data_IF_533271837626
#
_entry.id   IF_533271837626
#
_cell.length_a   1.000
_cell.length_b   1.000
_cell.length_c   1.000
_cell.angle_alpha   90.00
_cell.angle_beta   90.00
_cell.angle_gamma   90.00
#
_symmetry.space_group_name_H-M   'P 1'
#
loop_
_entity.id
_entity.type
_entity.pdbx_description
1 polymer ?
#
# COMPACT_ATOMS: atom_id res chain seq x y z
N UNK A 1 43.34 23.27 19.23
CA UNK A 1 42.67 21.83 19.94
C UNK A 1 41.64 21.57 19.41
N UNK A 2 41.65 20.82 18.34
CA UNK A 2 41.58 19.20 18.65
C UNK A 2 40.49 18.57 18.03
N UNK A 3 40.08 17.93 16.66
CA UNK A 3 40.46 17.60 15.54
C UNK A 3 39.97 16.16 16.44
N UNK A 4 38.78 15.92 17.44
CA UNK A 4 38.99 15.21 18.30
C UNK A 4 37.29 14.59 18.22
N UNK A 5 36.19 14.84 17.32
CA UNK A 5 34.90 14.59 17.50
C UNK A 5 34.15 14.59 16.00
N UNK A 6 35.45 14.02 14.96
CA UNK A 6 34.62 13.57 13.69
C UNK A 6 35.03 12.16 13.40
N UNK A 7 34.76 11.32 14.53
CA UNK A 7 35.25 9.78 13.94
C UNK A 7 34.71 9.15 12.36
N UNK A 8 35.23 8.63 11.69
CA UNK A 8 35.98 9.06 10.40
C UNK A 8 34.56 8.23 10.06
N UNK A 9 33.00 9.25 9.22
CA UNK A 9 31.87 8.85 8.36
C UNK A 9 32.45 7.96 7.28
N UNK A 10 33.48 8.00 7.02
CA UNK A 10 34.03 7.11 5.77
C UNK A 10 33.80 5.87 6.07
N UNK A 11 34.17 5.17 7.60
CA UNK A 11 33.81 3.87 8.03
C UNK A 11 32.60 3.41 8.30
N UNK A 12 31.48 3.99 8.05
CA UNK A 12 30.15 4.06 7.41
C UNK A 12 29.55 3.95 6.59
N UNK A 13 30.20 5.11 5.66
CA UNK A 13 29.67 5.67 4.25
C UNK A 13 29.48 4.47 3.43
N UNK A 14 28.54 4.26 2.92
CA UNK A 14 28.26 2.98 1.89
C UNK A 14 26.77 2.24 1.60
N UNK A 15 26.48 1.29 0.96
CA UNK A 15 25.35 0.70 1.53
C UNK A 15 25.35 -0.84 2.39
N UNK A 16 24.33 -0.52 2.91
CA UNK A 16 24.34 -1.82 3.90
C UNK A 16 23.32 -2.14 3.69
N UNK A 17 23.20 -3.56 3.93
CA UNK A 17 21.56 -4.28 3.48
C UNK A 17 21.88 -5.47 4.73
N UNK A 18 20.67 -6.00 5.92
CA UNK A 18 20.33 -6.36 6.27
C UNK A 18 18.50 -7.32 6.11
N UNK A 19 18.72 -8.24 6.84
CA UNK A 19 17.33 -9.33 6.87
C UNK A 19 16.31 -9.09 7.99
N UNK A 20 15.10 -8.90 7.96
CA UNK A 20 14.35 -8.74 9.44
C UNK A 20 13.22 -9.49 9.10
N UNK A 21 13.23 -10.42 10.15
CA UNK A 21 12.69 -11.39 10.10
C UNK A 21 11.58 -10.94 10.98
N UNK A 22 9.96 -10.79 10.34
CA UNK A 22 8.96 -10.15 10.75
C UNK A 22 8.25 -10.69 11.62
N UNK A 23 7.11 -11.40 12.33
CA UNK A 23 6.33 -12.23 12.70
C UNK A 23 5.09 -12.41 11.64
N UNK A 24 4.65 -13.41 11.22
CA UNK A 24 3.97 -14.16 10.12
C UNK A 24 5.09 -14.97 9.20
N UNK A 25 6.23 -14.90 9.80
CA UNK A 25 7.47 -15.72 8.60
C UNK A 25 7.68 -15.07 7.82
N UNK A 26 7.42 -14.04 7.27
CA UNK A 26 8.35 -12.71 6.10
C UNK A 26 9.48 -12.87 6.73
N UNK A 27 10.29 -12.58 5.30
CA UNK A 27 11.62 -11.59 5.82
C UNK A 27 11.49 -10.46 4.82
N UNK A 28 12.18 -9.02 5.61
CA UNK A 28 12.20 -7.67 4.88
C UNK A 28 13.36 -7.79 4.72
N UNK A 29 14.30 -7.36 3.28
CA UNK A 29 14.99 -6.85 3.19
C UNK A 29 15.33 -5.31 3.62
N UNK A 30 15.81 -4.58 4.34
CA UNK A 30 16.28 -3.54 4.92
C UNK A 30 17.53 -3.13 4.25
N UNK A 31 17.65 -1.96 3.40
CA UNK A 31 18.52 -1.09 2.84
C UNK A 31 18.62 0.07 3.41
N UNK A 32 19.92 0.60 4.06
CA UNK A 32 20.90 1.88 4.26
C UNK A 32 22.09 2.14 3.30
N UNK A 33 21.62 3.61 2.69
CA UNK A 33 22.35 4.28 2.15
C UNK A 33 22.82 5.50 2.60
N UNK A 34 24.26 5.11 3.75
CA UNK A 34 24.60 6.16 4.16
C UNK A 34 25.84 6.88 3.38
N UNK A 35 25.86 8.39 3.30
CA UNK A 35 26.71 9.17 2.30
C UNK A 35 27.02 10.27 3.02
N UNK A 36 28.08 11.25 2.86
CA UNK A 36 28.82 12.00 3.12
C UNK A 36 27.79 13.42 3.11
N UNK A 37 26.90 13.96 3.49
CA UNK A 37 26.52 15.28 3.17
C UNK A 37 26.93 16.62 3.51
N UNK A 38 26.37 17.41 3.28
CA UNK A 38 26.81 18.65 3.35
C UNK A 38 27.72 19.44 4.73
N UNK A 39 28.37 20.00 5.26
CA UNK A 39 29.49 20.01 6.32
C UNK A 39 30.05 18.80 7.15
N UNK A 40 30.01 17.64 5.79
CA UNK A 40 30.68 16.78 6.22
C UNK A 40 29.90 16.06 7.32
N UNK A 41 28.89 16.14 7.53
CA UNK A 41 27.59 15.25 8.58
C UNK A 41 27.02 14.06 7.68
N UNK A 42 26.59 12.86 8.27
CA UNK A 42 25.97 12.00 7.63
C UNK A 42 24.81 12.29 7.39
N UNK A 43 24.26 11.54 6.31
CA UNK A 43 23.32 11.90 5.52
C UNK A 43 22.69 10.13 5.13
N UNK A 44 21.53 9.56 5.08
CA UNK A 44 21.45 8.36 4.48
C UNK A 44 19.77 8.40 4.02
N UNK A 45 19.38 7.41 3.64
CA UNK A 45 17.63 6.80 2.88
C UNK A 45 17.65 5.77 3.26
N UNK A 46 16.57 5.01 3.40
CA UNK A 46 16.38 3.81 3.58
C UNK A 46 15.09 3.22 2.52
N UNK A 47 15.55 1.82 2.12
CA UNK A 47 14.83 0.98 1.53
C UNK A 47 14.39 0.07 2.12
N UNK A 48 13.18 -0.56 1.73
CA UNK A 48 12.26 -1.74 2.13
C UNK A 48 12.16 -2.25 0.94
N UNK A 49 12.73 -3.55 0.71
CA UNK A 49 13.35 -3.88 -0.69
C UNK A 49 11.77 -4.74 -0.91
N UNK A 50 11.76 -5.18 -0.18
CA UNK A 50 10.58 -6.14 -0.22
C UNK A 50 8.91 -5.48 0.02
N UNK A 51 9.07 -4.19 0.21
CA UNK A 51 7.83 -3.64 -0.36
C UNK A 51 7.89 -2.31 -1.06
N UNK A 52 9.37 -2.41 -1.66
CA UNK A 52 9.43 -1.18 -3.34
C UNK A 52 9.55 0.14 -1.88
N UNK A 53 9.11 0.39 -1.25
CA UNK A 53 9.26 1.61 -0.39
C UNK A 53 11.05 2.11 -0.26
N UNK A 54 11.53 2.68 -1.22
CA UNK A 54 12.43 3.18 -1.89
C UNK A 54 13.07 4.58 -1.43
N UNK A 55 14.04 5.13 -0.66
CA UNK A 55 14.17 6.45 -0.63
C UNK A 55 13.83 7.12 0.91
N UNK A 56 13.60 6.56 1.56
CA UNK A 56 13.36 6.70 2.85
C UNK A 56 14.05 8.09 3.65
N UNK A 57 13.14 9.33 3.64
CA UNK A 57 14.49 9.86 4.58
C UNK A 57 15.00 9.55 5.80
N UNK A 58 16.10 9.09 5.90
CA UNK A 58 16.70 9.22 7.40
C UNK A 58 16.94 10.18 8.21
N UNK A 59 16.23 10.73 9.28
CA UNK A 59 15.84 12.09 9.50
C UNK A 59 16.75 12.23 10.53
N UNK A 60 17.46 11.27 11.27
CA UNK A 60 18.55 11.33 11.99
C UNK A 60 19.77 9.77 11.51
N UNK A 61 20.92 10.61 11.36
CA UNK A 61 21.83 9.65 12.19
C UNK A 61 23.22 10.42 12.64
N UNK A 62 23.74 9.64 13.47
CA UNK A 62 24.21 9.78 14.73
C UNK A 62 25.13 8.43 15.02
N UNK A 63 26.60 8.79 14.24
CA UNK A 63 27.95 7.80 14.44
C UNK A 63 28.92 7.85 15.53
N UNK A 64 29.00 7.35 16.78
CA UNK A 64 30.13 7.44 17.84
C UNK A 64 30.92 5.98 18.55
N UNK A 65 31.87 6.31 18.72
CA UNK A 65 32.45 5.38 19.05
C UNK A 65 32.11 3.21 18.59
N UNK A 66 31.72 3.72 17.25
CA UNK A 66 31.70 2.62 16.46
C UNK A 66 29.94 1.97 16.71
N UNK A 67 29.39 2.72 17.17
CA UNK A 67 27.63 3.08 17.78
C UNK A 67 27.10 3.89 16.30
N UNK A 68 26.30 3.06 15.78
CA UNK A 68 25.39 3.61 14.50
C UNK A 68 23.94 3.52 15.12
N UNK A 69 23.46 4.90 15.23
CA UNK A 69 22.26 5.40 14.76
C UNK A 69 21.03 5.89 13.93
N UNK A 70 20.34 5.27 13.57
CA UNK A 70 19.32 6.02 12.23
C UNK A 70 18.39 6.10 12.42
N UNK A 71 16.97 7.11 12.59
CA UNK A 71 15.66 7.17 12.86
C UNK A 71 14.95 7.78 11.09
N UNK A 72 13.68 7.03 11.40
CA UNK A 72 13.27 7.00 9.82
C UNK A 72 11.79 7.52 10.49
N UNK A 73 11.44 8.73 11.17
CA UNK A 73 10.17 9.58 11.43
C UNK A 73 9.12 8.81 10.60
N UNK A 74 9.11 8.96 9.55
CA UNK A 74 7.67 8.55 8.44
C UNK A 74 7.17 7.00 8.90
N UNK A 75 8.03 6.38 9.41
CA UNK A 75 7.54 4.89 9.73
C UNK A 75 7.69 4.86 11.17
N UNK A 76 8.52 6.03 12.07
CA UNK A 76 8.54 5.78 13.33
C UNK A 76 9.38 4.55 13.77
N UNK A 77 10.36 4.50 12.77
CA UNK A 77 11.77 2.85 12.44
C UNK A 77 13.09 3.47 13.13
N UNK A 78 13.72 2.96 14.27
CA UNK A 78 15.01 3.40 14.55
C UNK A 78 15.85 2.12 14.36
N UNK A 79 16.82 2.15 13.76
CA UNK A 79 18.36 1.43 13.90
C UNK A 79 19.09 1.60 14.76
N UNK A 80 19.67 0.61 15.46
CA UNK A 80 20.92 1.08 16.70
C UNK A 80 21.90 -0.03 16.46
N UNK A 81 23.19 -0.14 16.09
CA UNK A 81 23.62 -0.78 16.19
C UNK A 81 25.50 -0.26 16.16
N UNK A 82 26.40 -1.45 16.38
CA UNK A 82 27.59 -1.56 16.71
C UNK A 82 28.28 -1.66 15.40
N UNK A 83 29.14 -1.10 14.53
CA UNK A 83 30.19 -1.54 13.68
C UNK A 83 31.44 -2.49 14.48
N UNK A 84 31.52 -3.59 13.52
CA UNK A 84 32.25 -4.97 14.06
C UNK A 84 33.98 -4.87 13.44
N UNK A 85 34.87 -4.98 14.01
CA UNK A 85 36.37 -4.93 13.89
C UNK A 85 36.38 -5.31 12.41
N UNK A 86 35.43 -5.54 11.60
CA UNK A 86 35.57 -5.76 9.95
C UNK A 86 35.47 -4.94 9.03
N UNK A 87 34.55 -4.09 9.50
CA UNK A 87 33.79 -2.40 9.09
C UNK A 87 33.05 -3.19 8.25
N UNK A 88 32.41 -4.18 7.71
CA UNK A 88 31.56 -4.89 6.88
C UNK A 88 30.44 -5.57 7.81
N UNK A 89 30.35 -5.37 8.73
CA UNK A 89 29.04 -6.00 9.20
C UNK A 89 28.43 -4.39 10.54
N UNK A 90 27.39 -4.18 11.22
CA UNK A 90 27.22 -3.68 12.14
C UNK A 90 25.98 -4.49 12.60
N UNK A 91 26.07 -4.77 13.68
CA UNK A 91 25.09 -5.86 14.70
C UNK A 91 24.33 -4.56 15.80
N UNK A 92 23.35 -4.86 15.61
CA UNK A 92 22.12 -4.09 15.81
C UNK A 92 20.53 -4.82 16.00
N UNK A 93 19.81 -3.83 16.48
CA UNK A 93 18.38 -3.60 16.65
C UNK A 93 17.36 -2.78 15.80
N UNK A 94 16.70 -3.32 15.16
CA UNK A 94 15.38 -2.34 14.38
C UNK A 94 14.40 -2.38 15.39
N UNK A 95 14.02 -1.37 15.82
CA UNK A 95 13.16 -0.86 17.02
C UNK A 95 11.86 -0.31 15.61
N UNK A 96 10.35 -0.57 16.00
CA UNK A 96 9.47 -0.17 14.88
C UNK A 96 8.48 -0.49 15.88
N UNK A 97 7.41 0.49 15.87
CA UNK A 97 6.13 0.08 16.43
C UNK A 97 6.03 -0.75 17.80
N UNK A 98 6.89 -0.01 18.22
CA UNK A 98 6.67 -0.87 20.00
C UNK A 98 8.03 -2.24 18.98
N UNK A 99 8.12 -3.06 18.45
CA UNK A 99 8.53 -4.24 18.14
C UNK A 99 10.28 -3.79 18.56
N UNK A 100 10.77 -4.94 18.99
CA UNK A 100 12.90 -4.87 18.80
C UNK A 100 13.08 -6.17 18.13
N UNK A 101 13.45 -6.06 17.08
CA UNK A 101 13.69 -7.28 16.22
C UNK A 101 15.18 -7.02 15.87
N UNK A 102 16.36 -8.56 15.79
CA UNK A 102 17.72 -8.27 15.60
C UNK A 102 17.78 -7.88 14.07
N UNK A 103 18.75 -7.27 13.74
CA UNK A 103 18.97 -6.49 12.04
C UNK A 103 20.71 -6.31 12.17
N UNK A 104 21.24 -7.37 11.11
CA UNK A 104 22.47 -7.15 11.11
C UNK A 104 22.80 -6.69 10.22
N UNK A 105 23.27 -5.75 9.54
CA UNK A 105 23.59 -5.29 8.29
C UNK A 105 25.26 -5.48 7.75
N UNK A 106 25.20 -5.89 6.36
CA UNK A 106 26.27 -6.25 5.50
C UNK A 106 26.37 -5.10 4.60
N UNK A 107 27.78 -4.74 4.28
CA UNK A 107 28.10 -3.93 3.18
C UNK A 107 27.77 -4.55 2.23
N UNK A 108 27.31 -3.74 1.16
CA UNK A 108 27.32 -4.46 -0.06
C UNK A 108 27.83 -3.49 -1.34
N UNK A 109 28.12 -4.12 -2.52
CA UNK A 109 28.52 -2.58 -3.41
C UNK A 109 27.18 -2.03 -4.18
N UNK A 110 26.27 -2.81 -4.42
CA UNK A 110 25.57 -2.43 -5.24
C UNK A 110 24.30 -2.91 -4.94
N UNK A 111 22.70 -2.04 -4.96
CA UNK A 111 21.41 -2.49 -4.06
C UNK A 111 21.52 -3.85 -5.18
N UNK A 112 20.82 -4.81 -4.45
CA UNK A 112 19.96 -6.02 -5.66
C UNK A 112 18.94 -5.40 -6.44
N UNK A 113 18.75 -5.97 -7.60
CA UNK A 113 17.92 -5.96 -8.30
C UNK A 113 17.10 -6.68 -8.28
N UNK A 114 15.54 -6.56 -7.76
CA UNK A 114 14.56 -7.10 -7.33
C UNK A 114 13.22 -7.29 -8.89
N UNK A 115 13.80 -8.40 -9.54
CA UNK A 115 12.40 -8.23 -10.28
C UNK A 115 11.96 -9.87 -10.77
N UNK A 116 10.61 -9.58 -11.05
CA UNK A 116 10.55 -11.21 -11.41
C UNK A 116 10.01 -11.28 -12.96
N UNK A 117 9.50 -12.12 -13.22
CA UNK A 117 9.16 -12.76 -14.46
C UNK A 117 8.47 -11.91 -15.59
N UNK A 118 7.25 -11.61 -14.95
CA UNK A 118 6.12 -10.77 -15.52
C UNK A 118 6.81 -9.18 -15.84
N UNK A 119 7.95 -9.26 -14.89
CA UNK A 119 8.23 -7.15 -15.16
C UNK A 119 8.24 -7.26 -16.73
N UNK A 120 8.00 -6.64 -17.43
CA UNK A 120 8.24 -6.10 -18.54
C UNK A 120 9.82 -5.78 -18.60
N UNK A 121 10.14 -5.51 -19.76
CA UNK A 121 11.47 -6.00 -20.09
C UNK A 121 11.71 -4.89 -21.53
N UNK A 122 13.09 -3.66 -20.99
CA UNK A 122 12.60 -2.65 -21.97
C UNK A 122 13.50 -3.04 -23.06
N UNK A 123 13.39 -2.96 -24.48
CA UNK A 123 12.47 -1.66 -25.14
C UNK A 123 11.50 -2.35 -25.23
N UNK A 124 10.33 -1.39 -24.62
CA UNK A 124 8.85 -1.49 -24.78
C UNK A 124 8.48 -1.23 -26.18
N UNK A 125 7.41 -1.93 -26.58
CA UNK A 125 6.73 -1.84 -27.84
C UNK A 125 5.93 -0.95 -27.91
N UNK A 126 5.82 0.31 -26.58
CA UNK A 126 5.16 1.90 -26.44
C UNK A 126 6.24 2.39 -26.34
N UNK A 127 5.77 3.86 -25.98
CA UNK A 127 6.26 4.91 -25.16
C UNK A 127 6.21 5.34 -23.87
N UNK A 128 7.20 5.37 -23.01
CA UNK A 128 6.94 5.59 -21.44
C UNK A 128 6.92 7.35 -21.64
N UNK A 129 6.42 8.14 -20.65
CA UNK A 129 7.28 9.49 -20.19
C UNK A 129 7.33 9.65 -18.67
N UNK A 130 7.94 10.14 -18.04
CA UNK A 130 7.81 10.94 -16.82
C UNK A 130 6.95 11.85 -16.91
N UNK A 131 5.45 11.97 -15.87
CA UNK A 131 5.07 13.37 -15.96
C UNK A 131 5.03 13.57 -14.78
N UNK A 132 4.75 14.85 -14.14
CA UNK A 132 4.46 15.59 -13.47
C UNK A 132 3.32 16.34 -12.92
N UNK A 133 1.88 15.98 -12.59
CA UNK A 133 0.53 16.72 -12.60
C UNK A 133 0.55 17.52 -11.58
N UNK A 134 -0.76 18.63 -11.40
CA UNK A 134 -0.38 19.19 -10.08
C UNK A 134 -2.22 18.71 -9.54
N UNK A 135 -2.41 18.53 -8.50
CA UNK A 135 -3.77 19.17 -7.77
C UNK A 135 -3.69 20.04 -6.97
N UNK A 136 -4.13 21.32 -7.64
CA UNK A 136 -4.21 23.16 -7.07
C UNK A 136 -4.75 23.06 -6.16
N UNK A 137 -5.85 22.45 -5.73
CA UNK A 137 -6.89 22.32 -4.54
C UNK A 137 -5.84 21.96 -3.85
N UNK A 138 -5.42 20.65 -3.62
CA UNK A 138 -4.51 20.49 -2.32
C UNK A 138 -3.06 20.81 -2.38
N UNK A 139 -2.57 21.91 -3.61
CA UNK A 139 -1.43 22.43 -3.59
C UNK A 139 -0.20 21.09 -3.77
N UNK A 140 0.01 19.85 -4.24
CA UNK A 140 0.61 19.39 -4.41
C UNK A 140 0.99 18.59 -5.76
N UNK A 141 2.40 18.38 -6.04
CA UNK A 141 2.49 17.64 -7.29
C UNK A 141 2.62 16.01 -7.19
N UNK A 142 2.16 15.54 -8.20
CA UNK A 142 2.23 13.94 -8.32
C UNK A 142 2.97 13.39 -9.53
N UNK A 143 4.01 12.92 -9.03
CA UNK A 143 4.75 12.19 -10.14
C UNK A 143 4.10 10.57 -10.79
N UNK A 144 4.53 10.83 -12.21
CA UNK A 144 3.67 9.44 -12.18
C UNK A 144 4.53 9.04 -13.92
N UNK A 145 4.17 7.98 -14.46
CA UNK A 145 4.52 7.71 -15.57
C UNK A 145 3.39 7.42 -16.48
N UNK A 146 3.51 7.69 -17.48
CA UNK A 146 2.52 8.01 -18.79
C UNK A 146 2.61 6.78 -20.00
N UNK A 147 2.14 6.00 -20.27
CA UNK A 147 2.61 4.69 -21.54
C UNK A 147 1.57 5.30 -22.55
N UNK A 148 2.06 4.89 -23.41
CA UNK A 148 1.30 5.58 -24.88
C UNK A 148 1.46 4.34 -25.75
N UNK A 149 0.36 3.82 -26.83
CA UNK A 149 0.90 2.93 -27.54
C UNK A 149 1.67 3.88 -28.91
N UNK A 150 2.00 3.02 -29.67
CA UNK A 150 2.71 3.54 -31.42
C UNK A 150 1.72 3.64 -32.18
N UNK A 151 0.64 3.13 -31.92
CA UNK A 151 -0.28 3.56 -32.73
C UNK A 151 -0.76 4.56 -33.24
N UNK A 152 -1.98 5.47 -34.30
CA UNK A 152 -2.20 6.51 -34.64
C UNK A 152 -3.50 6.44 -33.23
N UNK A 153 -3.47 8.03 -32.86
CA UNK A 153 -4.10 8.16 -31.51
C UNK A 153 -5.44 8.77 -32.38
N UNK A 154 -6.20 9.61 -31.56
CA UNK A 154 -6.26 9.57 -29.71
C UNK A 154 -6.31 8.35 -29.19
N UNK A 155 -6.11 8.06 -28.09
CA UNK A 155 -6.17 6.78 -27.46
C UNK A 155 -7.00 6.99 -26.14
N UNK A 156 -8.00 5.67 -25.99
CA UNK A 156 -8.56 5.63 -24.98
C UNK A 156 -7.10 5.84 -23.54
N UNK A 157 -7.91 6.20 -22.47
CA UNK A 157 -7.29 5.90 -21.57
C UNK A 157 -7.16 5.62 -20.40
N UNK A 158 -6.65 4.94 -19.30
CA UNK A 158 -7.04 4.84 -17.70
C UNK A 158 -6.10 5.17 -17.29
N UNK A 159 -6.38 5.26 -15.67
CA UNK A 159 -5.71 6.04 -14.20
C UNK A 159 -5.94 4.65 -13.52
N UNK A 160 -4.66 4.12 -12.99
CA UNK A 160 -4.42 3.15 -12.18
C UNK A 160 -4.36 3.69 -10.68
N UNK A 161 -5.53 3.24 -9.87
CA UNK A 161 -5.98 3.74 -8.00
C UNK A 161 -4.85 2.79 -6.93
N UNK A 162 -3.88 2.78 -6.62
CA UNK A 162 -3.25 1.95 -5.78
C UNK A 162 -4.40 1.65 -4.31
N UNK A 163 -4.07 0.84 -3.53
CA UNK A 163 -4.84 0.40 -2.67
C UNK A 163 -4.19 1.04 -1.47
N UNK A 164 -4.21 0.54 -0.47
CA UNK A 164 -4.01 1.19 1.16
C UNK A 164 -2.66 1.34 1.05
N UNK A 165 -2.55 2.16 2.13
CA UNK A 165 -1.05 2.56 2.88
C UNK A 165 -0.25 3.23 1.50
N UNK A 166 1.03 3.54 2.28
CA UNK A 166 1.75 4.68 0.81
C UNK A 166 2.62 3.59 -0.36
N UNK A 167 1.74 3.75 -1.39
CA UNK A 167 2.31 3.03 -2.71
C UNK A 167 2.78 3.79 -3.62
N UNK A 168 4.31 3.58 -3.89
CA UNK A 168 4.38 3.84 -5.37
C UNK A 168 3.47 3.47 -6.46
N UNK A 169 3.70 4.16 -7.73
CA UNK A 169 3.06 4.06 -9.22
C UNK A 169 2.73 2.37 -9.30
N UNK A 170 3.51 1.73 -9.23
CA UNK A 170 3.55 0.36 -9.34
C UNK A 170 2.85 -0.67 -8.71
N UNK A 171 2.34 0.28 -7.34
CA UNK A 171 1.61 -0.99 -6.45
C UNK A 171 2.70 -2.46 -5.52
N UNK A 172 3.84 -2.05 -5.46
CA UNK A 172 4.87 -2.22 -5.18
C UNK A 172 4.83 -3.20 -3.88
N UNK A 173 4.87 -4.62 -3.94
CA UNK A 173 4.89 -5.66 -2.58
C UNK A 173 5.24 -7.15 -2.45
N UNK A 174 6.16 -7.53 -2.23
CA UNK A 174 7.11 -8.74 -1.87
C UNK A 174 8.22 -8.86 -3.65
N UNK A 175 8.19 -7.27 -3.97
CA UNK A 175 9.08 -7.66 -5.49
C UNK A 175 7.74 -7.41 -6.73
N UNK A 176 6.43 -8.07 -6.38
CA UNK A 176 5.44 -7.46 -7.23
C UNK A 176 4.72 -6.76 -7.36
N UNK A 177 4.62 -6.33 -8.81
CA UNK A 177 4.60 -4.54 -9.52
C UNK A 177 2.76 -4.81 -10.29
N UNK A 178 2.26 -5.19 -9.77
CA UNK A 178 0.97 -5.57 -10.20
C UNK A 178 0.41 -4.37 -11.28
N UNK A 179 0.45 -2.98 -11.03
CA UNK A 179 0.42 -2.29 -12.01
C UNK A 179 1.51 -1.81 -13.15
N UNK A 180 2.60 -2.13 -12.97
CA UNK A 180 3.70 -1.99 -14.21
C UNK A 180 3.26 -3.30 -15.22
N UNK A 181 2.76 -4.84 -14.79
CA UNK A 181 2.45 -5.66 -15.38
C UNK A 181 0.80 -5.10 -15.72
N UNK A 182 0.01 -4.65 -15.31
CA UNK A 182 -1.21 -4.35 -15.70
C UNK A 182 -1.04 -3.24 -17.12
N UNK A 183 0.00 -2.65 -16.65
CA UNK A 183 0.25 -1.24 -17.56
C UNK A 183 0.48 -1.91 -18.46
N UNK A 184 1.79 -2.34 -18.71
CA UNK A 184 2.49 -3.11 -19.68
C UNK A 184 1.74 -3.62 -20.69
N UNK A 185 0.38 -5.10 -20.20
CA UNK A 185 -0.45 -5.50 -21.00
C UNK A 185 -1.70 -4.39 -21.51
N UNK A 186 -2.28 -3.36 -21.24
CA UNK A 186 -3.14 -2.87 -21.43
C UNK A 186 -2.73 -1.50 -22.29
N UNK A 187 -1.46 -1.52 -22.50
CA UNK A 187 -0.81 -0.55 -23.49
C UNK A 187 -0.75 -1.04 -24.50
N UNK A 188 0.10 -2.12 -24.52
CA UNK A 188 0.26 -3.26 -25.74
C UNK A 188 -1.29 -3.26 -26.38
N UNK A 189 -2.41 -3.15 -25.84
CA UNK A 189 -4.03 -3.30 -26.32
C UNK A 189 -4.08 -2.00 -27.11
N UNK A 190 -3.55 -0.62 -27.05
CA UNK A 190 -3.85 0.61 -27.49
C UNK A 190 -4.42 1.14 -26.31
N UNK A 191 -4.43 0.98 -25.19
CA UNK A 191 -5.06 1.74 -23.79
C UNK A 191 -3.58 2.46 -23.50
N UNK A 192 -3.74 3.70 -23.60
CA UNK A 192 -2.94 4.69 -22.56
C UNK A 192 -2.92 4.51 -21.02
N UNK A 193 -1.56 4.27 -19.80
CA UNK A 193 -2.43 4.61 -18.82
C UNK A 193 -1.34 5.30 -17.97
N UNK A 194 -1.87 6.03 -17.11
CA UNK A 194 -1.27 7.06 -16.31
C UNK A 194 -1.24 6.19 -15.07
N UNK A 195 -0.15 6.02 -14.39
CA UNK A 195 -0.19 5.94 -12.75
C UNK A 195 0.91 6.86 -12.43
N UNK A 196 0.24 6.75 -10.97
CA UNK A 196 0.94 8.23 -10.06
C UNK A 196 1.76 7.43 -9.13
N UNK A 197 2.65 8.38 -8.34
CA UNK A 197 3.02 8.39 -6.84
C UNK A 197 2.31 8.31 -5.95
N UNK A 198 1.70 7.95 -4.88
CA UNK A 198 0.76 8.62 -4.03
C UNK A 198 1.42 9.80 -2.99
N UNK A 199 0.47 10.72 -3.44
CA UNK A 199 1.13 11.58 -2.44
C UNK A 199 1.70 12.04 -1.51
N UNK A 200 3.17 12.18 -1.53
CA UNK A 200 4.47 12.36 -0.65
C UNK A 200 5.40 11.06 -0.63
N UNK A 201 4.89 10.22 -1.60
CA UNK A 201 5.45 8.89 -1.83
C UNK A 201 6.48 8.90 -3.47
N UNK A 202 7.49 8.48 -3.75
CA UNK A 202 8.51 8.11 -4.59
C UNK A 202 9.00 10.00 -5.13
N UNK A 203 8.24 10.42 -6.51
CA UNK A 203 8.23 11.43 -6.63
C UNK A 203 7.33 12.99 -6.43
N UNK A 204 6.23 12.08 -5.99
CA UNK A 204 5.02 13.26 -5.65
C UNK A 204 5.26 13.83 -4.06
N UNK A 205 5.24 15.23 -3.53
CA UNK A 205 5.18 15.79 -2.98
C UNK A 205 3.50 15.80 -2.18
N UNK A 206 3.98 16.66 -0.57
CA UNK A 206 2.78 16.52 0.14
C UNK A 206 3.18 15.70 1.44
N UNK A 207 1.88 15.42 2.25
CA UNK A 207 2.58 14.18 3.38
C UNK A 207 0.83 13.50 3.38
N UNK A 208 1.74 11.70 3.73
CA UNK A 208 0.71 11.02 3.97
C UNK A 208 -0.64 10.74 5.04
N UNK A 209 0.41 11.64 6.67
CA UNK A 209 -0.36 11.39 8.14
C UNK A 209 -1.81 11.74 8.35
N UNK A 210 -1.95 12.58 7.67
CA UNK A 210 -3.15 13.41 7.78
C UNK A 210 -4.52 13.64 6.98
N UNK A 211 -4.11 12.06 5.51
CA UNK A 211 -5.05 12.47 4.74
C UNK A 211 -6.07 11.22 4.63
N UNK A 212 -7.04 11.31 3.44
CA UNK A 212 -8.08 10.31 3.72
C UNK A 212 -8.53 9.76 2.19
N UNK A 213 -9.01 8.18 1.53
CA UNK A 213 -9.62 8.24 0.75
C UNK A 213 -10.08 9.55 0.11
N UNK A 214 -11.03 10.03 0.20
CA UNK A 214 -11.39 11.62 -0.18
C UNK A 214 -10.30 12.14 -0.70
N UNK A 215 -9.03 12.73 -0.21
CA UNK A 215 -8.13 13.12 -0.97
C UNK A 215 -7.36 12.60 -1.93
N UNK A 216 -7.29 11.13 -2.00
CA UNK A 216 -6.51 10.41 -3.14
C UNK A 216 -7.39 10.75 -4.23
N UNK A 217 -9.09 10.57 -3.65
CA UNK A 217 -9.67 11.13 -4.62
C UNK A 217 -9.81 11.66 -5.44
N UNK A 218 -9.30 13.15 -5.18
CA UNK A 218 -9.15 14.82 -5.40
C UNK A 218 -7.88 14.56 -6.17
N UNK A 219 -6.52 14.07 -5.96
CA UNK A 219 -5.52 13.21 -6.65
C UNK A 219 -5.78 12.84 -8.25
N UNK A 220 -6.53 12.10 -8.29
CA UNK A 220 -6.99 10.93 -9.44
C UNK A 220 -8.26 11.85 -10.06
N UNK A 221 -9.26 12.84 -9.54
CA UNK A 221 -9.68 14.02 -10.49
C UNK A 221 -8.55 15.09 -10.88
N UNK A 222 -7.49 15.29 -10.44
CA UNK A 222 -6.49 16.03 -11.31
C UNK A 222 -5.38 15.14 -12.08
N UNK A 223 -5.41 13.89 -12.15
CA UNK A 223 -5.35 12.81 -13.14
C UNK A 223 -5.93 13.04 -14.37
N UNK A 224 -7.57 13.04 -13.80
CA UNK A 224 -8.19 13.23 -14.93
C UNK A 224 -7.76 14.42 -16.14
N UNK A 225 -7.66 15.65 -15.51
CA UNK A 225 -7.98 17.09 -16.12
C UNK A 225 -6.14 17.10 -16.86
N UNK A 226 -4.93 16.42 -16.08
CA UNK A 226 -4.18 16.13 -16.79
C UNK A 226 -3.92 15.18 -17.65
N UNK A 227 -4.79 14.23 -18.42
CA UNK A 227 -5.28 13.58 -19.52
C UNK A 227 -5.50 14.13 -20.28
N UNK A 228 -6.70 15.00 -20.33
CA UNK A 228 -7.64 15.89 -20.98
C UNK A 228 -7.06 16.95 -21.43
N UNK A 229 -5.66 17.35 -21.15
CA UNK A 229 -4.23 18.14 -21.41
C UNK A 229 -3.76 17.72 -22.24
N UNK A 230 -4.08 16.22 -22.60
CA UNK A 230 -2.76 15.52 -23.55
C UNK A 230 -3.89 15.77 -25.17
N UNK A 231 -2.97 15.88 -25.84
CA UNK A 231 -3.57 15.58 -27.80
C UNK A 231 -3.58 13.90 -27.77
N UNK A 232 -2.81 13.18 -27.35
CA UNK A 232 -2.72 11.97 -27.17
C UNK A 232 -3.99 11.26 -27.53
N UNK A 233 -4.64 11.72 -25.87
CA UNK A 233 -5.71 11.12 -25.83
C UNK A 233 -7.21 12.01 -26.10
N UNK A 234 -7.61 11.00 -25.78
CA UNK A 234 -9.32 11.16 -26.02
C UNK A 234 -9.85 11.06 -24.80
N UNK A 235 -10.31 12.49 -24.53
CA UNK A 235 -10.89 13.09 -23.54
C UNK A 235 -11.92 12.16 -22.94
N UNK A 236 -12.55 11.90 -24.29
CA UNK A 236 -14.44 10.81 -23.76
C UNK A 236 -14.31 9.66 -23.55
N UNK A 237 -12.71 8.98 -23.20
CA UNK A 237 -13.09 7.66 -23.07
C UNK A 237 -11.65 7.18 -22.14
N UNK A 238 -11.89 8.10 -21.08
CA UNK A 238 -10.74 7.97 -19.61
C UNK A 238 -11.48 7.16 -18.86
N UNK A 239 -11.01 6.00 -18.32
CA UNK A 239 -11.53 5.15 -17.61
C UNK A 239 -10.64 4.91 -16.19
N UNK A 240 -11.19 4.32 -14.50
CA UNK A 240 -10.30 4.21 -14.10
C UNK A 240 -10.13 2.90 -13.84
N UNK A 241 -9.39 2.43 -13.36
CA UNK A 241 -8.98 1.28 -12.30
C UNK A 241 -8.27 1.32 -11.19
N UNK A 242 -8.80 0.75 -10.03
CA UNK A 242 -8.78 0.89 -8.80
C UNK A 242 -8.63 -0.66 -8.15
N UNK A 243 -7.20 -1.07 -7.39
CA UNK A 243 -7.06 -1.87 -6.43
C UNK A 243 -7.68 -1.96 -4.83
N UNK A 244 -8.22 -2.30 -4.58
CA UNK A 244 -8.25 -2.54 -3.02
C UNK A 244 -8.82 -0.86 -2.61
N UNK A 245 -8.12 -0.31 -1.33
CA UNK A 245 -8.68 1.10 -1.18
C UNK A 245 -9.17 1.70 -2.68
N UNK A 246 -7.95 1.56 -3.93
CA UNK A 246 -8.48 2.25 -4.60
C UNK A 246 -9.39 2.07 -5.73
N UNK A 247 -10.51 1.03 -5.44
CA UNK A 247 -11.71 0.21 -5.68
C UNK A 247 -12.59 1.29 -4.72
N UNK A 248 -13.08 1.79 -4.17
CA UNK A 248 -12.91 2.55 -3.13
C UNK A 248 -13.19 3.39 -3.52
N UNK A 249 -12.23 4.56 -4.04
CA UNK A 249 -11.71 5.61 -4.10
C UNK A 249 -12.76 5.66 -6.14
N UNK A 250 -12.12 5.30 -6.92
CA UNK A 250 -12.69 5.03 -8.19
C UNK A 250 -14.23 5.80 -8.55
N UNK A 251 -15.16 4.55 -7.51
CA UNK A 251 -16.74 5.25 -7.63
C UNK A 251 -16.96 6.45 -6.89
N UNK A 252 -16.23 6.97 -6.11
CA UNK A 252 -15.90 8.73 -5.09
C UNK A 252 -15.23 9.14 -6.39
N UNK A 253 -14.43 9.00 -7.20
CA UNK A 253 -14.27 10.53 -8.72
C UNK A 253 -14.67 10.12 -9.18
N UNK A 254 -15.58 9.10 -9.91
CA UNK A 254 -16.99 8.51 -11.05
C UNK A 254 -17.72 9.17 -10.40
N UNK A 255 -18.43 10.02 -9.34
CA UNK A 255 -19.36 10.22 -8.85
C UNK A 255 -19.37 11.78 -8.92
N UNK A 256 -18.23 12.27 -9.33
CA UNK A 256 -17.56 13.34 -9.17
C UNK A 256 -17.29 13.95 -10.22
N UNK A 257 -17.05 13.12 -11.43
CA UNK A 257 -16.28 13.49 -12.62
C UNK A 257 -17.04 13.09 -13.59
N UNK A 258 -18.06 13.87 -14.05
CA UNK A 258 -18.94 13.27 -15.59
C UNK A 258 -17.84 12.69 -16.44
N UNK A 259 -16.67 12.90 -16.70
CA UNK A 259 -15.73 12.43 -17.41
C UNK A 259 -15.04 11.16 -17.67
N UNK A 260 -15.61 10.22 -16.54
CA UNK A 260 -15.43 9.24 -16.40
C UNK A 260 -16.13 8.18 -16.91
N UNK A 261 -15.46 7.26 -17.86
CA UNK A 261 -16.24 6.30 -19.20
C UNK A 261 -16.35 5.54 -18.54
N UNK A 262 -15.70 4.63 -17.81
CA UNK A 262 -16.01 3.21 -16.82
C UNK A 262 -15.19 3.67 -15.84
N UNK A 263 -15.45 2.03 -14.92
CA UNK A 263 -14.53 1.78 -13.80
C UNK A 263 -14.21 0.33 -13.57
N UNK A 264 -13.43 -0.23 -13.38
CA UNK A 264 -12.88 -1.48 -12.81
C UNK A 264 -12.88 -1.42 -11.74
N UNK A 265 -13.56 -1.90 -10.40
CA UNK A 265 -13.08 -2.03 -9.17
C UNK A 265 -12.52 -3.73 -8.58
N UNK A 266 -11.15 -3.60 -8.89
CA UNK A 266 -10.47 -4.83 -8.80
C UNK A 266 -10.13 -5.29 -7.19
N UNK A 267 -10.85 -5.91 -6.36
CA UNK A 267 -10.97 -6.16 -5.02
C UNK A 267 -11.14 -4.86 -3.89
N UNK A 268 -12.16 -4.20 -4.62
CA UNK A 268 -12.34 -3.16 -3.91
C UNK A 268 -13.36 -2.99 -2.95
N UNK A 269 -13.59 -2.29 -1.83
CA UNK A 269 -14.43 -2.74 -0.52
C UNK A 269 -16.14 -1.86 -1.01
N UNK A 270 -17.07 -3.16 -1.02
CA UNK A 270 -18.42 -2.81 -1.16
C UNK A 270 -19.08 -2.44 0.10
N UNK A 271 -18.61 -3.03 1.22
CA UNK A 271 -19.02 -3.15 2.64
C UNK A 271 -18.31 -1.92 3.37
N UNK A 272 -18.28 -1.67 4.49
CA UNK A 272 -17.54 -0.71 5.18
C UNK A 272 -16.76 -1.42 5.95
N UNK A 273 -15.72 0.17 5.84
CA UNK A 273 -14.58 -0.47 6.79
C UNK A 273 -13.73 -1.29 7.47
N UNK A 274 -15.09 -1.09 8.63
CA UNK A 274 -14.79 -2.08 9.81
C UNK A 274 -15.41 -3.66 9.44
N UNK A 275 -16.33 -3.57 8.35
CA UNK A 275 -17.24 -4.80 7.94
C UNK A 275 -16.06 -5.61 7.26
N UNK A 276 -15.38 -5.23 6.48
CA UNK A 276 -13.63 -5.38 5.54
C UNK A 276 -12.73 -6.20 7.06
N UNK A 277 -12.54 -5.04 7.78
CA UNK A 277 -11.18 -5.31 8.30
C UNK A 277 -11.51 -6.22 9.06
N UNK A 278 -13.02 -6.52 10.06
CA UNK A 278 -13.29 -7.49 10.82
C UNK A 278 -13.19 -8.92 9.84
N UNK A 279 -13.89 -9.21 8.85
CA UNK A 279 -13.45 -10.70 7.68
C UNK A 279 -12.49 -10.90 7.74
N UNK A 280 -11.76 -9.65 7.08
CA UNK A 280 -10.12 -10.10 6.75
C UNK A 280 -9.49 -10.66 7.89
N UNK A 281 -9.51 -9.96 9.07
CA UNK A 281 -8.62 -10.24 10.40
C UNK A 281 -8.76 -11.39 10.64
N UNK A 282 -10.39 -12.33 10.60
CA UNK A 282 -11.12 -13.57 11.06
C UNK A 282 -10.40 -14.45 10.12
N UNK A 283 -10.66 -14.27 8.48
CA UNK A 283 -10.14 -15.48 6.95
C UNK A 283 -8.77 -15.58 7.67
N UNK A 284 -7.88 -14.48 7.98
CA UNK A 284 -6.16 -14.14 7.71
C UNK A 284 -5.73 -15.36 9.18
N UNK A 285 -6.66 -15.27 10.06
CA UNK A 285 -5.91 -15.72 11.57
C UNK A 285 -6.59 -16.82 11.13
N UNK A 286 -7.65 -17.46 10.70
CA UNK A 286 -7.85 -18.93 10.29
C UNK A 286 -7.21 -19.83 9.30
N UNK A 287 -6.64 -19.10 7.97
CA UNK A 287 -5.66 -19.52 7.53
C UNK A 287 -4.28 -19.71 8.25
N UNK A 288 -3.66 -19.11 8.95
CA UNK A 288 -2.47 -18.60 9.80
C UNK A 288 -2.61 -20.51 10.81
N UNK A 289 -3.70 -20.21 10.46
CA UNK A 289 -4.22 -21.77 11.83
C UNK A 289 -4.66 -21.09 13.54
N UNK A 290 -4.90 -20.07 13.66
CA UNK A 290 -5.17 -19.30 14.50
C UNK A 290 -6.70 -20.15 15.19
N UNK A 291 -6.38 -20.73 16.30
CA UNK A 291 -7.99 -21.25 17.11
C UNK A 291 -9.02 -19.72 17.08
N UNK A 292 -10.13 -20.88 17.32
CA UNK A 292 -11.48 -20.07 17.24
C UNK A 292 -11.80 -19.65 18.44
N UNK A 293 -11.02 -19.64 19.64
CA UNK A 293 -11.60 -19.06 21.00
C UNK A 293 -10.51 -18.16 20.84
N UNK A 294 -9.26 -17.78 20.38
CA UNK A 294 -8.75 -16.78 20.26
C UNK A 294 -9.11 -15.87 19.18
N UNK A 295 -9.54 -16.28 18.10
CA UNK A 295 -10.48 -15.25 16.90
C UNK A 295 -11.62 -14.59 17.44
N UNK A 296 -12.42 -15.41 18.25
CA UNK A 296 -13.55 -14.82 18.78
C UNK A 296 -13.23 -13.68 19.93
N UNK A 297 -12.36 -13.75 20.62
CA UNK A 297 -11.76 -12.91 21.77
C UNK A 297 -11.43 -11.74 21.12
N UNK A 298 -10.27 -11.60 19.74
CA UNK A 298 -9.87 -10.69 19.20
C UNK A 298 -10.89 -9.70 18.55
N UNK A 299 -11.60 -10.43 17.86
CA UNK A 299 -12.77 -9.85 17.36
C UNK A 299 -13.59 -9.01 18.19
N UNK A 300 -14.06 -9.52 19.43
CA UNK A 300 -14.75 -8.76 20.23
C UNK A 300 -13.92 -7.40 20.65
N UNK A 301 -12.59 -7.82 21.01
CA UNK A 301 -11.69 -6.83 21.17
C UNK A 301 -11.17 -5.51 19.93
N UNK A 302 -11.21 -5.83 18.88
CA UNK A 302 -11.50 -4.83 17.63
C UNK A 302 -12.97 -3.76 17.56
N UNK A 303 -13.90 -4.79 17.87
CA UNK A 303 -15.23 -4.47 17.89
C UNK A 303 -15.43 -3.05 18.91
N UNK A 304 -14.61 -3.51 19.76
CA UNK A 304 -14.53 -2.17 21.04
C UNK A 304 -14.06 -0.98 21.24
N UNK A 305 -12.80 -1.06 20.21
CA UNK A 305 -11.76 0.00 19.64
C UNK A 305 -12.33 0.38 18.78
N UNK A 306 -13.18 0.01 17.16
CA UNK A 306 -14.01 0.84 16.44
C UNK A 306 -15.20 1.33 16.65
N UNK A 307 -16.00 0.42 17.98
CA UNK A 307 -16.98 1.38 18.61
C UNK A 307 -15.88 3.01 18.88
N UNK A 308 -15.26 2.95 19.77
CA UNK A 308 -14.61 3.89 19.89
C UNK A 308 -14.19 5.05 18.95
N UNK A 309 -13.78 4.83 18.58
CA UNK A 309 -13.20 5.50 17.08
C UNK A 309 -14.19 6.24 16.57
N UNK A 310 -15.39 5.01 16.48
CA UNK A 310 -16.36 5.90 15.46
C UNK A 310 -17.09 6.52 16.34
N UNK A 311 -17.54 6.45 17.69
CA UNK A 311 -18.32 7.65 18.61
C UNK A 311 -17.39 8.34 19.40
N UNK A 312 -16.00 8.44 19.43
CA UNK A 312 -15.07 9.37 20.09
C UNK A 312 -14.30 9.96 19.36
N UNK A 313 -14.67 11.40 18.55
CA UNK A 313 -14.05 12.47 17.62
C UNK A 313 -12.63 13.03 18.46
N UNK A 314 -12.77 13.29 19.81
CA UNK A 314 -11.60 13.86 20.63
C UNK A 314 -10.13 12.32 20.38
N UNK A 315 -9.17 12.81 19.71
CA UNK A 315 -8.23 11.88 19.56
C UNK A 315 -7.42 11.85 21.39
N UNK A 316 -7.88 13.00 21.64
CA UNK A 316 -6.73 12.65 23.18
C UNK A 316 -7.49 11.80 24.32
N UNK A 317 -8.76 11.77 23.85
CA UNK A 317 -9.89 10.70 25.09
C UNK A 317 -10.00 9.44 24.46
N UNK A 318 -10.02 9.43 22.63
CA UNK A 318 -10.44 8.24 22.17
C UNK A 318 -8.77 7.07 21.92
N UNK A 319 -7.35 8.32 22.62
CA UNK A 319 -6.08 7.51 22.95
C UNK A 319 -6.73 6.70 24.14
N UNK A 320 -7.38 7.68 25.38
CA UNK A 320 -7.03 7.21 26.33
C UNK A 320 -7.98 5.87 26.76
N UNK A 321 -9.33 5.77 26.23
CA UNK A 321 -10.43 4.57 25.50
C UNK A 321 -9.41 3.55 24.89
N UNK A 322 -8.67 3.53 24.02
CA UNK A 322 -8.10 2.75 23.36
C UNK A 322 -7.02 2.01 24.27
N UNK A 323 -6.34 2.74 25.30
CA UNK A 323 -5.08 2.56 25.32
C UNK A 323 -5.13 1.20 26.67
N UNK A 324 -6.45 1.80 27.65
CA UNK A 324 -6.88 0.85 28.42
C UNK A 324 -7.50 -0.06 28.06
N UNK A 325 -8.47 -0.38 27.02
CA UNK A 325 -9.06 -2.11 26.39
C UNK A 325 -7.86 -2.53 25.84
N UNK A 326 -6.74 -2.11 24.90
CA UNK A 326 -5.59 -3.02 25.06
C UNK A 326 -4.68 -3.31 26.06
N UNK A 327 -4.56 -2.44 26.89
CA UNK A 327 -4.08 -2.56 27.95
C UNK A 327 -4.61 -3.98 29.05
N UNK A 328 -5.94 -3.58 29.25
CA UNK A 328 -6.53 -4.75 29.70
C UNK A 328 -6.81 -6.23 29.38
N UNK A 329 -6.42 -5.80 27.91
CA UNK A 329 -6.67 -7.50 27.52
C UNK A 329 -5.54 -7.81 27.14
N UNK A 330 -4.35 -7.17 27.36
CA UNK A 330 -3.26 -7.61 27.54
C UNK A 330 -2.64 -8.14 28.67
N UNK A 331 -2.83 -7.13 29.59
CA UNK A 331 -2.87 -8.26 31.20
C UNK A 331 -3.60 -9.44 31.62
N UNK A 332 -4.92 -9.71 30.76
CA UNK A 332 -5.60 -10.65 30.77
C UNK A 332 -5.54 -11.80 30.07
N UNK A 333 -4.50 -11.94 29.17
CA UNK A 333 -3.65 -13.22 28.33
C UNK A 333 -2.42 -13.95 29.53
N UNK A 334 -3.23 -15.03 29.00
CA UNK A 334 -2.08 -16.37 29.31
C UNK A 334 -0.59 -16.27 28.90
N UNK A 335 0.16 -17.14 29.76
CA UNK A 335 1.45 -17.15 29.80
C UNK A 335 2.52 -17.73 28.24
N UNK A 336 1.49 -18.60 27.50
CA UNK A 336 1.50 -19.18 26.53
C UNK A 336 1.21 -17.94 25.71
N UNK A 337 -0.06 -17.52 25.53
CA UNK A 337 -0.04 -16.39 24.51
C UNK A 337 0.57 -15.13 24.75
N UNK A 338 1.12 -14.61 25.59
CA UNK A 338 1.96 -13.49 25.78
C UNK A 338 3.65 -14.32 25.02
N UNK A 339 3.59 -15.46 25.13
CA UNK A 339 4.87 -15.84 24.74
C UNK A 339 5.02 -15.63 23.04
N UNK A 340 3.43 -16.43 22.50
CA UNK A 340 3.22 -16.82 20.88
C UNK A 340 3.17 -15.18 20.50
N UNK A 341 2.75 -14.19 21.08
CA UNK A 341 2.28 -12.46 20.41
C UNK A 341 4.06 -12.33 20.52
N UNK A 342 4.86 -12.31 21.32
CA UNK A 342 6.03 -11.47 20.76
C UNK A 342 5.72 -10.12 21.98
N UNK A 343 4.90 -10.94 23.23
CA UNK A 343 4.98 -9.75 24.37
C UNK A 343 6.13 -10.00 25.00
N UNK A 344 6.44 -8.53 25.65
CA UNK A 344 7.68 -8.12 25.68
C UNK A 344 7.19 -6.92 27.36
N UNK A 345 7.08 -6.82 28.47
CA UNK A 345 7.16 -5.68 29.02
C UNK A 345 7.89 -4.36 29.12
N UNK A 346 9.01 -4.87 28.46
CA UNK A 346 10.01 -3.54 27.65
C UNK A 346 9.18 -2.65 26.61
N UNK A 347 8.61 -3.57 25.55
CA UNK A 347 7.91 -2.81 24.43
C UNK A 347 6.47 -2.51 24.67
N UNK A 348 5.72 -2.76 25.30
CA UNK A 348 3.98 -2.52 25.54
C UNK A 348 3.74 -1.58 25.24
N UNK A 349 4.45 -0.37 25.93
CA UNK A 349 3.66 0.90 25.98
C UNK A 349 3.92 1.19 24.19
N UNK A 350 4.76 1.25 23.85
CA UNK A 350 5.15 1.64 22.32
C UNK A 350 4.64 0.50 21.24
N UNK A 351 4.31 -0.62 21.75
CA UNK A 351 3.21 -1.38 20.70
C UNK A 351 1.90 -0.60 20.66
N UNK A 352 1.30 -0.65 22.75
CA UNK A 352 0.03 0.12 22.01
C UNK A 352 -0.38 1.53 21.99
N UNK A 353 1.25 2.15 21.82
CA UNK A 353 1.19 3.76 21.67
C UNK A 353 0.74 3.36 19.53
N UNK A 354 1.72 2.70 18.90
CA UNK A 354 1.75 2.58 18.01
C UNK A 354 0.75 1.86 17.14
N UNK A 355 -0.33 1.70 17.89
CA UNK A 355 -1.58 0.33 17.54
C UNK A 355 -2.48 1.74 17.81
N UNK A 356 -2.23 2.63 18.77
CA UNK A 356 -3.39 3.83 19.11
C UNK A 356 -3.59 4.53 18.25
N UNK A 357 -2.00 4.86 17.86
CA UNK A 357 -1.78 5.98 16.21
C UNK A 357 -2.34 5.85 15.71
N UNK A 358 -2.44 4.30 14.81
CA UNK A 358 -3.06 4.19 13.87
C UNK A 358 -4.31 4.09 13.31
N UNK A 359 -5.35 4.07 14.64
CA UNK A 359 -6.34 3.04 14.91
C UNK A 359 -6.92 5.01 14.94
N UNK A 360 -6.41 6.10 15.25
CA UNK A 360 -7.24 7.33 15.48
C UNK A 360 -6.74 8.41 14.34
N UNK A 361 -5.81 7.75 13.66
CA UNK A 361 -5.95 8.74 12.18
C UNK A 361 -6.83 8.90 11.65
N UNK A 362 -6.46 9.98 10.97
CA UNK A 362 -7.45 10.51 9.89
C UNK A 362 -8.07 9.38 8.84
N UNK A 363 -7.21 8.77 8.13
CA UNK A 363 -7.58 7.61 7.06
C UNK A 363 -8.36 6.60 7.64
N UNK A 364 -7.91 5.90 9.17
CA UNK A 364 -8.60 4.85 9.71
C UNK A 364 -9.59 5.36 10.11
N UNK A 365 -9.91 6.49 10.59
CA UNK A 365 -11.74 6.88 10.91
C UNK A 365 -12.41 7.16 9.56
N UNK A 366 -11.51 7.78 8.60
CA UNK A 366 -12.58 7.45 7.46
C UNK A 366 -12.89 6.00 6.84
N UNK A 367 -12.18 5.59 6.78
CA UNK A 367 -12.20 4.31 6.21
C UNK A 367 -12.74 3.02 6.67
N UNK A 368 -13.37 3.13 8.66
CA UNK A 368 -14.04 2.67 9.49
C UNK A 368 -15.61 3.24 9.11
N UNK A 369 -15.46 4.31 8.84
CA UNK A 369 -16.89 4.75 8.71
C UNK A 369 -17.45 5.12 7.57
N UNK A 370 -16.78 4.87 6.55
CA UNK A 370 -17.29 5.27 4.93
C UNK A 370 -18.04 3.68 4.76
N UNK A 371 -19.51 4.05 4.14
CA UNK A 371 -20.19 3.16 3.49
C UNK A 371 -20.23 3.73 1.94
N UNK A 372 -19.50 2.55 1.42
CA UNK A 372 -19.52 2.46 -0.21
C UNK A 372 -20.64 2.32 -1.00
N UNK A 373 -21.92 1.92 -0.23
CA UNK A 373 -23.06 1.91 -1.07
C UNK A 373 -23.67 2.88 -1.63
N UNK A 374 -24.24 3.67 -0.84
CA UNK A 374 -24.70 5.61 -1.43
C UNK A 374 -24.07 5.99 -1.77
N UNK A 375 -22.55 5.53 -2.27
CA UNK A 375 -21.43 6.57 -3.89
C UNK A 375 -21.93 4.75 -4.88
N UNK A 376 -22.10 4.44 -4.67
CA UNK A 376 -22.34 3.03 -5.85
C UNK A 376 -23.57 3.18 -6.39
N UNK A 377 -24.45 3.68 -5.48
CA UNK A 377 -25.67 3.92 -5.96
C UNK A 377 -26.11 5.08 -7.00
N UNK A 378 -24.89 5.93 -6.91
CA UNK A 378 -24.69 7.22 -7.63
C UNK A 378 -24.40 7.20 -9.08
N UNK A 379 -23.42 5.65 -9.53
CA UNK A 379 -22.31 5.72 -10.16
C UNK A 379 -23.16 5.30 -11.31
N UNK A 380 -23.22 6.59 -12.43
CA UNK A 380 -23.72 6.04 -14.07
C UNK A 380 -22.96 5.50 -15.03
N UNK A 381 -21.64 5.39 -14.97
CA UNK A 381 -20.68 4.90 -15.83
C UNK A 381 -20.70 3.22 -15.70
N UNK A 382 -20.25 2.74 -16.70
CA UNK A 382 -20.32 1.18 -16.64
C UNK A 382 -18.85 0.49 -15.74
N UNK A 383 -19.82 -0.50 -14.99
CA UNK A 383 -18.67 -1.06 -13.87
C UNK A 383 -18.44 -2.46 -14.14
N UNK A 384 -17.17 -2.96 -13.86
CA UNK A 384 -16.91 -4.24 -14.04
C UNK A 384 -16.21 -4.17 -12.14
N UNK A 385 -16.68 -4.75 -11.30
CA UNK A 385 -16.52 -5.40 -9.89
C UNK A 385 -15.57 -6.77 -9.81
N UNK A 386 -14.29 -7.13 -9.81
CA UNK A 386 -14.10 -8.29 -9.71
C UNK A 386 -13.30 -9.06 -8.51
N UNK A 387 -13.24 -9.44 -7.97
CA UNK A 387 -12.64 -10.10 -6.66
C UNK A 387 -12.11 -11.54 -7.06
N UNK A 388 -10.56 -12.03 -6.72
CA UNK A 388 -10.43 -13.28 -6.65
C UNK A 388 -10.96 -14.50 -5.60
N UNK A 389 -11.50 -15.46 -5.73
CA UNK A 389 -12.16 -16.21 -5.29
C UNK A 389 -11.49 -16.74 -3.40
N UNK A 390 -10.41 -16.60 -3.53
CA UNK A 390 -9.52 -16.96 -2.07
C UNK A 390 -8.97 -15.77 -1.77
N UNK A 391 -9.54 -14.63 -2.62
CA UNK A 391 -9.35 -12.96 -1.13
C UNK A 391 -9.88 -13.10 0.01
N UNK A 392 -8.59 -13.29 1.12
CA UNK A 392 -8.79 -12.91 2.05
C UNK A 392 -9.03 -11.75 2.82
N UNK A 393 -8.43 -10.61 2.12
CA UNK A 393 -8.67 -9.32 2.59
C UNK A 393 -9.52 -8.53 2.25
N UNK A 394 -10.02 -8.73 0.80
CA UNK A 394 -11.44 -8.30 0.49
C UNK A 394 -12.39 -9.65 0.28
N UNK A 395 -13.52 -10.58 1.15
CA UNK A 395 -13.69 -11.62 1.18
C UNK A 395 -14.91 -11.59 -0.47
N UNK A 396 -14.66 -12.34 -1.21
CA UNK A 396 -15.64 -12.43 -2.33
C UNK A 396 -16.94 -12.13 -2.37
N UNK A 397 -17.45 -13.21 -1.48
CA UNK A 397 -19.36 -13.39 -1.23
C UNK A 397 -19.96 -12.01 -0.65
N UNK A 398 -19.75 -12.13 -0.12
CA UNK A 398 -20.18 -10.51 1.08
C UNK A 398 -20.04 -9.32 0.16
N UNK A 399 -18.64 -8.77 -0.29
CA UNK A 399 -18.34 -7.94 -0.90
C UNK A 399 -19.01 -7.66 -1.76
N UNK A 400 -19.12 -8.58 -3.16
CA UNK A 400 -19.44 -8.53 -4.81
C UNK A 400 -20.81 -8.60 -4.23
N UNK A 401 -21.53 -9.46 -3.55
CA UNK A 401 -23.11 -9.05 -3.67
C UNK A 401 -23.52 -7.37 -3.26
N UNK A 402 -22.61 -6.90 -1.71
CA UNK A 402 -22.83 -5.47 -1.38
C UNK A 402 -22.49 -4.28 -2.70
N UNK A 403 -21.87 -5.01 -3.80
CA UNK A 403 -21.44 -4.13 -4.81
C UNK A 403 -23.06 -3.86 -5.71
N UNK A 404 -23.10 -5.29 -6.18
CA UNK A 404 -24.20 -5.48 -7.28
C UNK A 404 -25.50 -4.79 -6.46
N UNK A 405 -25.52 -4.75 -5.06
CA UNK A 405 -27.06 -4.51 -4.69
C UNK A 405 -27.00 -2.81 -4.89
N UNK A 406 -26.31 -2.31 -4.70
CA UNK A 406 -26.15 -1.24 -4.67
C UNK A 406 -26.09 -0.94 -5.96
N UNK A 407 -25.34 -1.14 -6.88
CA UNK A 407 -25.91 -0.82 -8.54
C UNK A 407 -26.91 -0.64 -9.03
N UNK A 408 -27.43 -2.16 -8.85
CA UNK A 408 -28.81 -2.24 -9.17
C UNK A 408 -29.61 -0.92 -8.40
N UNK A 409 -29.96 -0.74 -6.77
CA UNK A 409 -30.64 0.20 -6.05
C UNK A 409 -30.58 1.52 -6.88
N UNK A 410 -29.12 1.86 -6.94
CA UNK A 410 -28.76 3.06 -7.87
C UNK A 410 -28.99 2.84 -9.63
N UNK A 411 -30.04 1.86 -9.97
CA UNK A 411 -30.35 1.97 -11.31
C UNK A 411 -29.08 1.88 -12.68
N UNK A 412 -28.17 1.29 -12.06
CA UNK A 412 -26.98 1.22 -13.33
C UNK A 412 -27.61 0.04 -13.79
N UNK A 413 -27.23 -0.30 -14.85
CA UNK A 413 -27.95 -1.42 -15.92
C UNK A 413 -26.68 -1.98 -17.16
N UNK A 414 -25.55 -1.09 -16.77
CA UNK A 414 -24.36 -1.48 -17.27
C UNK A 414 -23.41 -2.01 -16.49
N UNK A 415 -23.42 -2.88 -16.02
CA UNK A 415 -22.15 -3.84 -15.29
C UNK A 415 -21.93 -4.78 -15.22
N UNK A 416 -20.72 -5.73 -14.90
CA UNK A 416 -20.46 -6.55 -14.73
C UNK A 416 -19.92 -7.45 -13.03
N UNK A 417 -20.29 -7.97 -12.81
CA UNK A 417 -19.72 -8.43 -11.45
C UNK A 417 -18.99 -9.92 -11.40
N UNK A 418 -17.81 -10.30 -10.68
CA UNK A 418 -17.17 -11.77 -11.09
C UNK A 418 -16.36 -12.23 -10.35
N UNK A 419 -16.52 -12.89 -9.57
CA UNK A 419 -15.65 -13.79 -8.54
C UNK A 419 -14.38 -14.28 -10.01
N UNK A 420 -13.14 -14.15 -9.86
CA UNK A 420 -12.39 -14.88 -10.21
C UNK A 420 -11.63 -16.34 -9.79
N UNK A 421 -11.81 -16.87 -10.33
CA UNK A 421 -11.32 -18.58 -9.65
C UNK A 421 -10.00 -19.24 -9.22
N UNK A 422 -9.50 -19.27 -8.00
CA UNK A 422 -8.22 -19.32 -7.41
C UNK A 422 -7.49 -18.53 -7.13
N UNK A 423 -7.76 -17.32 -7.84
CA UNK A 423 -7.18 -15.58 -7.28
C UNK A 423 -6.59 -15.75 -5.89
N UNK A 424 -5.89 -15.19 -5.09
CA UNK A 424 -6.09 -14.67 -4.28
C UNK A 424 -6.25 -12.50 -4.47
N UNK A 425 -6.07 -12.05 -3.42
CA UNK A 425 -6.12 -10.30 -3.12
C UNK A 425 -4.93 -9.73 -4.13
N UNK A 426 -3.82 -10.37 -4.47
CA UNK A 426 -3.50 -9.49 -5.66
C UNK A 426 -3.30 -10.17 -6.85
N UNK A 427 -4.56 -10.85 -7.43
CA UNK A 427 -5.41 -11.86 -8.41
C UNK A 427 -4.12 -12.81 -8.39
N UNK A 428 -3.44 -13.01 -7.80
CA UNK A 428 -2.23 -14.38 -7.89
C UNK A 428 -2.91 -15.67 -7.97
N UNK A 429 -2.49 -16.79 -8.48
CA UNK A 429 -2.85 -17.65 -8.23
C UNK A 429 -2.55 -18.54 -6.84
N UNK A 430 -3.38 -18.72 -6.05
CA UNK A 430 -2.88 -19.19 -4.58
C UNK A 430 -3.43 -20.30 -4.06
N UNK A 431 -2.70 -20.80 -3.24
CA UNK A 431 -3.47 -22.13 -2.41
C UNK A 431 -4.39 -21.62 -1.43
N UNK A 432 -4.21 -20.88 -0.68
CA UNK A 432 -5.04 -20.74 0.82
C UNK A 432 -5.28 -19.22 0.55
N UNK A 433 -4.75 -18.26 -0.31
CA UNK A 433 -4.80 -16.67 -0.13
C UNK A 433 -4.50 -15.79 1.12
N UNK A 434 -4.18 -16.52 1.44
CA UNK A 434 -3.22 -16.09 2.47
C UNK A 434 -1.89 -14.65 2.31
N UNK A 435 -1.43 -13.74 2.89
CA UNK A 435 -0.57 -12.52 2.72
C UNK A 435 0.55 -13.36 2.90
N UNK A 436 0.54 -14.33 3.51
CA UNK A 436 2.12 -14.94 3.79
C UNK A 436 2.60 -15.87 2.52
N UNK A 437 1.76 -15.76 1.72
CA UNK A 437 2.58 -16.82 0.10
C UNK A 437 2.59 -15.88 -0.62
N UNK A 438 2.65 -14.39 -0.22
CA UNK A 438 2.87 -13.49 -1.37
C UNK A 438 4.22 -13.78 -1.98
N UNK A 439 5.17 -13.86 -0.84
CA UNK A 439 6.59 -14.02 -1.28
C UNK A 439 7.09 -14.93 -2.03
N UNK A 440 6.45 -16.16 -2.01
CA UNK A 440 6.60 -17.52 -2.63
C UNK A 440 6.01 -17.47 -3.80
N UNK A 441 4.86 -17.22 -4.31
CA UNK A 441 4.70 -16.62 -5.71
C UNK A 441 4.97 -16.45 -6.53
N UNK A 442 5.48 -16.80 -7.65
CA UNK A 442 6.48 -15.85 -8.69
C UNK A 442 5.64 -15.09 -9.45
N UNK A 443 4.14 -15.63 -9.87
CA UNK A 443 2.80 -14.74 -10.65
C UNK A 443 2.71 -13.64 -9.76
N UNK A 444 2.73 -12.40 -10.57
CA UNK A 444 2.36 -11.23 -10.10
C UNK A 444 0.85 -10.48 -10.26
N UNK A 445 0.13 -10.97 -11.27
CA UNK A 445 -1.18 -11.17 -11.71
C UNK A 445 -1.70 -12.07 -12.83
N UNK A 446 -2.45 -12.61 -12.31
CA UNK A 446 -3.09 -13.91 -13.27
C UNK A 446 -3.18 -13.57 -14.47
N UNK A 447 -2.42 -14.23 -15.66
CA UNK A 447 -3.18 -13.80 -17.24
C UNK A 447 -4.74 -13.62 -17.33
N UNK A 448 -5.46 -14.70 -16.41
CA UNK A 448 -6.71 -14.97 -16.52
C UNK A 448 -7.45 -13.47 -16.06
N UNK A 449 -6.62 -13.04 -15.14
CA UNK A 449 -6.96 -11.27 -14.54
C UNK A 449 -7.27 -10.40 -15.67
N UNK A 450 -5.57 -10.19 -16.20
CA UNK A 450 -5.50 -9.43 -17.24
C UNK A 450 -6.52 -10.09 -18.59
N UNK A 451 -6.92 -10.42 -19.02
CA UNK A 451 -7.66 -11.06 -20.06
C UNK A 451 -9.12 -10.74 -20.08
N UNK A 452 -9.48 -10.73 -18.51
CA UNK A 452 -10.66 -10.20 -18.13
C UNK A 452 -10.47 -8.71 -17.92
N UNK A 453 -10.15 -7.86 -17.43
CA UNK A 453 -9.70 -6.59 -16.96
C UNK A 453 -9.86 -6.36 -19.09
N UNK A 454 -8.61 -6.58 -19.66
CA UNK A 454 -8.56 -5.78 -20.95
C UNK A 454 -9.54 -5.92 -22.35
N UNK A 455 -10.46 -7.69 -22.34
CA UNK A 455 -11.53 -7.68 -22.73
C UNK A 455 -12.75 -6.75 -22.47
N UNK A 456 -12.93 -6.76 -21.23
CA UNK A 456 -14.34 -5.69 -21.14
C UNK A 456 -13.95 -4.33 -21.29
N UNK A 457 -13.19 -3.80 -20.73
CA UNK A 457 -12.13 -2.31 -21.23
C UNK A 457 -12.61 -2.33 -22.74
N UNK A 458 -12.18 -3.13 -23.56
CA UNK A 458 -12.30 -3.11 -24.86
C UNK A 458 -13.32 -3.19 -25.41
N UNK A 459 -14.15 -4.10 -25.08
CA UNK A 459 -15.83 -4.00 -25.29
C UNK A 459 -16.28 -2.84 -25.32
N UNK A 460 -15.99 -2.40 -23.67
CA UNK A 460 -16.28 -0.84 -23.29
C UNK A 460 -16.09 0.57 -23.98
N UNK A 461 -14.82 0.38 -24.78
CA UNK A 461 -13.87 1.49 -25.65
C UNK A 461 -14.51 1.84 -27.13
N UNK A 462 -14.83 0.93 -27.10
CA UNK A 462 -15.13 -0.03 -28.65
C UNK A 462 -16.50 0.38 -29.32
N UNK A 463 -18.04 0.78 -27.99
CA UNK A 463 -19.26 0.78 -28.08
C UNK A 463 -19.80 2.09 -28.34
N UNK A 464 -18.63 3.18 -28.46
CA UNK A 464 -19.03 4.68 -28.40
C UNK A 464 -18.69 5.35 -29.73
#
# INVERSE_FOLDING_TARGET
MSDENVQDIKDIEGIWLGSLEVPGGNELRILFNISTGPEGLPTATMDSLDQEANGIPVETVTYKDGDLRLEVKSIRGVFEGTLKEDRKTIEGEWKQAGSVLPLVLSRIDEKPEIRREQDPVKPYPYDEEEVVYENTEAGVKLAGTLTLPRSEGPFPAVILITGSGPQNRDEGVFGHRPFLVLSDYLTRQGIAVLRADDRGIGGSTGNVSNVTSEDFAGDVLAGIEYLKSREEIDPTRIGLIGHSEGGLIAPIVAVRSPDVAFIVLMAGPGLTGEEIILLQSDLISRAEGVDNETITRNNVLMKSMYSVIKEEQNNTIAEKKLRKLIMDEMANMSEEEKQNSGYSEATLDALVNAQVQTLISPWMRFFLTYDPAPTLMQVKCPVLAINGEKDLQVPPEENLQAIEEALKAGGNKDYTVKEVPGLNHLFQTAQTGSPSEYTAIEETISPAALEMIGNWISEHIQEK
#
